data_IF_417396634759
#
_entry.id   IF_417396634759
#
_cell.length_a   1.000
_cell.length_b   1.000
_cell.length_c   1.000
_cell.angle_alpha   90.00
_cell.angle_beta   90.00
_cell.angle_gamma   90.00
#
_symmetry.space_group_name_H-M   'P 1'
#
loop_
_entity.id
_entity.type
_entity.pdbx_description
1 polymer ?
#
# COMPACT_ATOMS: atom_id res chain seq x y z
N UNK A 1 11.48 -21.92 16.87
CA UNK A 1 11.09 -20.66 17.37
C UNK A 1 12.23 -19.65 16.78
N UNK A 2 13.26 -19.54 16.61
CA UNK A 2 14.05 -18.57 16.31
C UNK A 2 13.43 -18.46 14.39
N UNK A 3 13.97 -19.89 14.24
CA UNK A 3 13.38 -19.85 12.47
C UNK A 3 12.61 -18.89 12.20
N UNK A 4 11.66 -19.26 12.91
CA UNK A 4 10.09 -19.19 12.90
C UNK A 4 9.77 -17.40 12.51
N UNK A 5 10.50 -17.31 13.70
CA UNK A 5 10.41 -15.83 14.05
C UNK A 5 11.27 -14.82 12.59
N UNK A 6 12.12 -15.51 12.28
CA UNK A 6 12.85 -14.88 10.98
C UNK A 6 12.90 -14.65 10.06
N UNK A 7 11.56 -15.97 9.49
CA UNK A 7 10.99 -16.14 8.43
C UNK A 7 10.13 -15.48 8.74
N UNK A 8 8.93 -15.11 9.19
CA UNK A 8 7.98 -14.16 9.83
C UNK A 8 8.06 -12.55 9.32
N UNK A 9 9.46 -12.24 10.29
CA UNK A 9 10.00 -11.28 10.17
C UNK A 9 10.21 -10.37 8.49
N UNK A 10 10.76 -12.05 8.13
CA UNK A 10 11.07 -11.58 6.46
C UNK A 10 9.66 -11.39 5.52
N UNK A 11 8.75 -12.74 5.56
CA UNK A 11 7.53 -12.35 4.78
C UNK A 11 7.06 -11.03 5.65
N UNK A 12 6.61 -10.56 6.48
CA UNK A 12 6.23 -9.01 7.02
C UNK A 12 6.98 -8.23 5.95
N UNK A 13 8.18 -8.14 5.92
CA UNK A 13 9.13 -7.04 5.34
C UNK A 13 8.51 -6.81 4.05
N UNK A 14 9.10 -8.32 3.18
CA UNK A 14 8.46 -8.63 1.28
C UNK A 14 6.81 -8.14 1.71
N UNK A 15 6.09 -8.40 1.87
CA UNK A 15 4.33 -8.06 2.18
C UNK A 15 4.84 -6.41 2.13
N UNK A 16 5.10 -5.70 2.97
CA UNK A 16 4.93 -4.27 3.05
C UNK A 16 5.96 -3.93 1.99
N UNK A 17 6.93 -4.20 1.84
CA UNK A 17 7.45 -3.74 0.69
C UNK A 17 6.75 -4.23 -0.52
N UNK A 18 6.32 -4.88 -0.84
CA UNK A 18 5.35 -5.49 -2.68
C UNK A 18 4.09 -4.26 -2.33
N UNK A 19 3.56 -4.41 -1.16
CA UNK A 19 2.82 -3.52 -1.07
C UNK A 19 3.05 -1.97 -1.27
N UNK A 20 3.97 -1.46 -0.53
CA UNK A 20 4.40 -0.20 -1.17
C UNK A 20 4.68 0.64 -2.76
N UNK A 21 5.52 -0.94 -3.32
CA UNK A 21 5.93 -1.01 -4.65
C UNK A 21 4.67 -0.71 -5.98
N UNK A 22 3.51 -1.53 -5.29
CA UNK A 22 1.97 -0.92 -6.06
C UNK A 22 1.98 0.28 -6.15
N UNK A 23 1.49 0.66 -4.93
CA UNK A 23 1.44 2.11 -4.91
C UNK A 23 2.56 3.14 -5.60
N UNK A 24 3.25 2.89 -5.38
CA UNK A 24 4.84 3.53 -6.25
C UNK A 24 4.70 3.63 -7.73
N UNK A 25 4.50 2.25 -8.64
CA UNK A 25 4.38 1.98 -9.51
C UNK A 25 2.87 2.37 -10.15
N UNK A 26 1.90 2.39 -9.69
CA UNK A 26 0.92 3.02 -10.26
C UNK A 26 1.03 4.11 -10.19
N UNK A 27 1.63 5.15 -9.61
CA UNK A 27 1.58 6.48 -9.29
C UNK A 27 2.63 7.10 -10.70
N UNK A 28 3.62 6.21 -10.38
CA UNK A 28 4.78 6.35 -11.70
C UNK A 28 4.63 6.83 -12.92
N UNK A 29 3.06 5.49 -13.52
CA UNK A 29 3.19 5.02 -14.45
C UNK A 29 1.74 6.13 -14.94
N UNK A 30 0.84 7.18 -13.63
CA UNK A 30 -0.01 7.79 -14.12
C UNK A 30 0.95 9.31 -13.85
N UNK A 31 1.96 9.27 -13.87
CA UNK A 31 2.50 10.45 -14.13
C UNK A 31 2.41 11.30 -12.63
N UNK A 32 2.18 10.72 -11.86
CA UNK A 32 2.41 11.22 -10.48
C UNK A 32 3.83 11.24 -9.89
N UNK A 33 4.14 12.46 -9.07
CA UNK A 33 5.66 12.79 -8.55
C UNK A 33 5.52 12.09 -7.29
N UNK A 34 6.44 11.36 -7.01
CA UNK A 34 7.11 10.68 -6.17
C UNK A 34 8.43 11.04 -5.55
N UNK A 35 8.02 11.75 -4.09
CA UNK A 35 9.30 12.94 -3.63
C UNK A 35 10.39 11.40 -2.98
N UNK A 36 9.55 10.43 -2.42
CA UNK A 36 10.88 9.40 -1.62
C UNK A 36 9.93 7.97 -1.93
N UNK A 37 10.73 7.28 -2.23
CA UNK A 37 10.17 5.25 -2.37
C UNK A 37 11.58 4.73 -1.32
N UNK A 38 11.32 4.45 -0.60
CA UNK A 38 12.44 3.43 0.88
C UNK A 38 11.95 2.48 0.81
N UNK A 39 13.27 1.77 0.96
CA UNK A 39 13.22 0.14 1.99
C UNK A 39 13.24 0.59 3.20
N UNK A 40 12.87 0.14 4.10
CA UNK A 40 12.40 0.18 5.82
C UNK A 40 11.94 1.41 6.05
N UNK A 41 12.85 1.28 7.15
CA UNK A 41 11.70 2.77 8.21
C UNK A 41 13.45 3.55 8.35
N UNK A 42 12.89 4.36 9.00
CA UNK A 42 13.55 5.76 9.25
C UNK A 42 14.70 5.06 10.89
N UNK A 43 15.18 5.39 10.53
CA UNK A 43 16.29 6.68 10.29
C UNK A 43 16.86 6.22 8.72
N UNK A 44 17.25 7.18 7.85
CA UNK A 44 17.78 7.01 6.51
C UNK A 44 19.41 6.67 6.69
N UNK A 45 19.73 5.78 5.72
CA UNK A 45 21.31 5.49 6.36
C UNK A 45 21.70 6.05 4.69
N UNK A 46 20.77 5.80 3.10
CA UNK A 46 21.62 5.63 1.97
C UNK A 46 20.66 6.48 1.66
N UNK A 47 20.70 7.23 0.38
CA UNK A 47 19.67 6.90 -0.40
C UNK A 47 20.02 7.90 -2.24
N UNK A 48 19.74 7.63 -2.94
CA UNK A 48 19.90 8.13 -4.42
C UNK A 48 18.71 8.44 -5.03
N UNK A 49 18.47 9.52 -5.84
CA UNK A 49 18.02 10.88 -6.19
C UNK A 49 18.43 10.65 -7.76
N UNK A 50 17.03 9.85 -8.48
CA UNK A 50 16.97 9.59 -9.94
C UNK A 50 15.54 9.52 -10.79
N UNK A 51 15.04 10.23 -11.49
CA UNK A 51 14.06 11.08 -12.06
C UNK A 51 13.27 11.30 -10.92
N UNK A 52 13.55 12.36 -10.52
CA UNK A 52 12.95 12.97 -9.39
C UNK A 52 12.75 12.28 -8.15
N UNK A 53 12.61 11.07 -8.25
CA UNK A 53 12.36 10.41 -6.54
C UNK A 53 13.59 9.79 -6.44
N UNK A 54 13.45 10.18 -4.82
CA UNK A 54 14.71 9.80 -3.73
C UNK A 54 14.14 8.21 -3.61
N UNK A 55 15.23 7.76 -4.25
CA UNK A 55 15.16 5.79 -3.69
C UNK A 55 16.42 5.95 -2.61
N UNK A 56 15.42 5.43 -1.11
CA UNK A 56 16.15 5.82 0.05
C UNK A 56 16.42 3.89 0.99
N UNK A 57 17.39 3.46 1.41
CA UNK A 57 17.83 2.78 2.33
C UNK A 57 17.91 3.34 3.91
N UNK A 58 16.98 2.94 4.49
CA UNK A 58 16.73 3.16 5.85
C UNK A 58 16.75 2.06 6.94
N UNK A 59 17.47 2.23 8.18
CA UNK A 59 18.34 1.62 9.29
C UNK A 59 17.60 0.18 9.88
N UNK A 60 15.93 0.48 9.71
CA UNK A 60 15.39 -0.88 9.82
C UNK A 60 15.00 -1.17 8.73
N UNK A 61 15.27 -2.58 8.69
CA UNK A 61 15.61 -3.60 7.10
C UNK A 61 13.75 -4.03 7.28
N UNK A 62 12.89 -3.42 7.16
CA UNK A 62 11.27 -3.98 7.19
C UNK A 62 10.59 -3.12 6.55
N UNK A 63 10.22 -3.73 5.68
CA UNK A 63 8.85 -3.02 5.08
C UNK A 63 9.55 -2.29 4.05
N UNK A 64 8.71 -1.09 3.95
CA UNK A 64 9.08 0.28 2.67
C UNK A 64 7.91 1.32 2.92
N UNK A 65 8.30 2.52 2.27
CA UNK A 65 7.31 3.25 2.20
C UNK A 65 7.11 3.86 0.61
N UNK A 66 6.28 4.91 0.47
CA UNK A 66 5.87 5.59 -0.67
C UNK A 66 5.22 6.69 0.30
N UNK A 67 6.23 8.00 -0.55
CA UNK A 67 5.97 9.26 -0.47
C UNK A 67 5.16 9.78 -1.82
N UNK A 68 4.12 9.52 -1.92
CA UNK A 68 3.89 10.62 -3.38
C UNK A 68 3.04 11.57 -3.03
N UNK A 69 3.46 12.58 -4.36
CA UNK A 69 3.65 14.05 -4.30
C UNK A 69 2.39 14.48 -4.31
N UNK A 70 2.10 15.60 -3.51
CA UNK A 70 1.01 16.06 -2.82
C UNK A 70 -0.16 15.25 -2.15
N UNK A 71 0.37 13.80 -1.85
CA UNK A 71 -0.79 13.19 -0.85
C UNK A 71 -1.19 13.59 0.41
N UNK A 72 -0.04 13.91 1.23
CA UNK A 72 0.08 14.43 2.39
C UNK A 72 -0.34 16.44 2.41
N UNK A 73 -0.32 16.94 1.32
CA UNK A 73 -0.75 18.09 1.82
C UNK A 73 -1.87 18.42 0.95
N UNK A 74 -2.82 18.20 1.24
CA UNK A 74 -4.45 18.97 0.70
C UNK A 74 -4.46 20.35 1.82
N UNK A 75 -4.06 21.22 1.11
CA UNK A 75 -4.90 22.62 1.56
C UNK A 75 -6.18 22.16 0.49
N UNK A 76 -7.13 22.27 0.83
CA UNK A 76 -8.21 22.44 -0.21
C UNK A 76 -8.69 23.62 -0.82
N UNK A 77 -7.90 23.95 -1.53
CA UNK A 77 -7.71 25.04 -2.21
C UNK A 77 -8.50 25.15 -3.32
N UNK A 78 -9.17 23.99 -3.46
CA UNK A 78 -10.56 23.93 -4.66
C UNK A 78 -11.69 24.79 -3.61
N UNK A 79 -11.74 23.89 -2.49
CA UNK A 79 -12.86 23.80 -1.61
C UNK A 79 -12.87 25.43 -1.13
N UNK A 80 -11.27 25.75 -0.87
CA UNK A 80 -11.62 27.30 -0.48
C UNK A 80 -12.04 28.20 -1.64
N UNK A 81 -11.10 28.01 -2.73
CA UNK A 81 -11.94 28.91 -3.93
C UNK A 81 -13.20 29.08 -4.05
N UNK A 82 -13.91 27.76 -4.15
CA UNK A 82 -15.36 27.70 -4.53
C UNK A 82 -16.52 28.71 -3.27
N UNK A 83 -15.36 27.93 -1.90
CA UNK A 83 -16.51 28.44 -0.97
C UNK A 83 -16.65 30.28 -0.39
N UNK A 84 -15.24 30.52 -1.09
CA UNK A 84 -14.83 32.29 -1.10
C UNK A 84 -15.97 33.17 -2.20
N UNK A 85 -15.86 32.37 -3.63
CA UNK A 85 -16.58 32.87 -4.71
C UNK A 85 -18.26 32.75 -3.91
N UNK A 86 -18.91 31.41 -3.55
CA UNK A 86 -20.03 31.95 -2.79
C UNK A 86 -20.07 33.08 -1.84
N UNK A 87 -19.23 32.87 -0.32
CA UNK A 87 -19.16 34.29 -0.16
C UNK A 87 -19.34 35.55 -0.69
N UNK A 88 -18.66 35.74 -1.70
CA UNK A 88 -18.80 36.98 -2.70
C UNK A 88 -19.50 37.54 -2.98
N UNK A 89 -20.91 36.24 -3.40
CA UNK A 89 -22.07 36.92 -3.68
C UNK A 89 -23.14 37.30 -2.64
N UNK A 90 -22.81 36.47 -1.55
CA UNK A 90 -23.92 36.42 -0.28
C UNK A 90 -22.92 37.97 0.45
N UNK A 91 -23.68 38.61 1.00
CA UNK A 91 -24.07 39.68 1.70
C UNK A 91 -23.06 39.51 3.24
N UNK A 92 -21.93 38.95 3.17
CA UNK A 92 -21.44 38.77 4.29
C UNK A 92 -20.49 39.42 5.51
N UNK A 93 -20.42 39.06 6.75
CA UNK A 93 -19.95 40.51 7.88
C UNK A 93 -19.02 40.73 7.49
N UNK A 94 -18.11 41.93 7.48
CA UNK A 94 -16.46 42.20 7.56
C UNK A 94 -15.69 41.25 8.48
N UNK A 95 -16.27 40.86 9.77
CA UNK A 95 -15.36 40.13 10.64
C UNK A 95 -15.08 38.94 10.26
N UNK A 96 -15.81 37.94 9.58
CA UNK A 96 -15.33 36.52 9.25
C UNK A 96 -14.07 37.19 7.57
N UNK A 97 -14.26 37.87 7.19
CA UNK A 97 -13.34 38.27 6.17
C UNK A 97 -12.06 38.46 6.36
N UNK A 98 -12.20 39.23 7.99
CA UNK A 98 -10.83 39.86 8.31
C UNK A 98 -10.12 38.18 8.85
N UNK A 99 -10.60 37.03 9.64
CA UNK A 99 -10.21 35.87 10.03
C UNK A 99 -10.19 35.58 9.35
N UNK A 100 -10.76 35.46 7.95
CA UNK A 100 -10.40 34.34 6.84
C UNK A 100 -8.45 35.26 6.28
N UNK A 101 -9.07 36.33 5.97
CA UNK A 101 -7.21 36.90 5.56
C UNK A 101 -6.48 36.77 6.25
N UNK A 102 -6.42 36.40 7.63
CA UNK A 102 -5.44 36.12 8.33
C UNK A 102 -5.05 35.03 8.32
N UNK A 103 -5.79 33.98 8.50
CA UNK A 103 -5.40 32.44 7.97
C UNK A 103 -4.61 32.69 6.31
N UNK A 104 -5.18 32.79 5.54
CA UNK A 104 -4.56 32.62 4.16
C UNK A 104 -3.22 33.64 4.26
N UNK A 105 -3.14 35.05 5.10
CA UNK A 105 -1.93 35.49 5.01
C UNK A 105 -0.86 34.28 6.00
N UNK A 106 -1.36 33.29 7.52
CA UNK A 106 -0.45 32.22 7.95
C UNK A 106 0.37 31.36 6.69
N UNK A 107 -1.06 30.73 5.72
CA UNK A 107 -0.85 30.05 5.21
C UNK A 107 -0.05 29.93 4.01
N UNK A 108 0.38 31.34 3.64
CA UNK A 108 1.34 31.70 2.53
C UNK A 108 1.51 33.23 2.85
N UNK A 109 2.68 33.16 3.47
CA UNK A 109 3.68 34.37 3.96
C UNK A 109 3.78 35.36 2.74
N UNK A 110 3.69 34.87 1.28
CA UNK A 110 3.40 36.34 0.11
C UNK A 110 2.28 36.58 -0.33
N UNK A 111 1.19 36.72 0.56
CA UNK A 111 -0.14 37.18 0.50
C UNK A 111 0.08 38.72 1.05
N UNK A 112 -0.04 39.94 0.25
CA UNK A 112 0.15 41.10 0.52
C UNK A 112 -0.97 42.26 0.60
N UNK A 113 -2.47 41.48 0.10
CA UNK A 113 -3.47 42.49 0.63
C UNK A 113 -4.07 43.17 1.47
N UNK A 114 -4.04 44.36 1.28
CA UNK A 114 -4.24 45.14 3.03
C UNK A 114 -5.89 45.01 3.20
N UNK A 115 -6.59 44.81 2.15
CA UNK A 115 -8.09 44.98 2.58
C UNK A 115 -8.86 43.60 1.48
N UNK A 116 -8.70 42.42 1.39
CA UNK A 116 -8.84 42.05 0.12
C UNK A 116 -10.30 41.65 0.48
N UNK A 117 -11.08 41.50 -1.25
CA UNK A 117 -12.40 40.96 -1.08
C UNK A 117 -12.10 39.72 -0.86
N UNK A 118 -13.63 38.66 -0.84
CA UNK A 118 -13.74 37.48 -1.13
C UNK A 118 -13.53 37.12 -2.29
N UNK A 119 -13.70 37.64 -3.65
CA UNK A 119 -13.29 37.80 -4.82
C UNK A 119 -11.57 37.78 -5.01
N UNK A 120 -10.86 38.77 -4.49
CA UNK A 120 -9.69 38.80 -4.31
C UNK A 120 -8.88 37.79 -3.74
N UNK A 121 -9.49 37.48 -2.51
CA UNK A 121 -8.93 35.95 -1.95
C UNK A 121 -9.30 34.07 -2.62
N UNK A 122 -10.27 34.35 -3.43
CA UNK A 122 -9.93 33.12 -4.52
C UNK A 122 -9.67 33.06 -5.75
N UNK A 123 -9.22 34.93 -6.20
CA UNK A 123 -8.01 34.67 -7.54
C UNK A 123 -6.88 34.69 -6.81
N UNK A 124 -6.67 35.33 -5.99
CA UNK A 124 -4.94 34.59 -5.21
C UNK A 124 -4.95 33.28 -5.26
N UNK A 125 -5.81 32.77 -4.34
CA UNK A 125 -6.03 31.40 -4.15
C UNK A 125 -6.06 30.38 -5.90
N UNK A 126 -6.63 31.30 -6.56
CA UNK A 126 -6.74 30.32 -7.81
C UNK A 126 -5.40 30.65 -9.09
N UNK A 127 -4.87 31.90 -8.63
CA UNK A 127 -3.75 32.06 -9.27
C UNK A 127 -2.19 30.97 -8.82
N UNK A 128 -2.51 30.90 -7.49
CA UNK A 128 -1.76 29.79 -7.17
C UNK A 128 -2.02 28.13 -7.14
N UNK A 129 -3.28 27.90 -7.59
CA UNK A 129 -3.48 26.97 -7.90
C UNK A 129 -3.22 26.57 -9.50
N UNK A 130 -2.85 27.73 -10.00
CA UNK A 130 -2.50 27.57 -11.71
C UNK A 130 -1.18 27.31 -11.22
N UNK A 131 -0.07 27.63 -10.54
CA UNK A 131 1.17 26.84 -10.13
C UNK A 131 1.07 25.87 -9.34
N UNK A 132 -0.44 25.18 -9.21
CA UNK A 132 0.22 23.75 -8.16
C UNK A 132 0.45 22.30 -9.21
N UNK A 133 1.38 21.81 -9.23
CA UNK A 133 2.28 20.94 -9.31
C UNK A 133 1.78 19.57 -10.29
N UNK A 134 1.50 19.93 -11.71
CA UNK A 134 0.77 19.03 -12.40
C UNK A 134 0.72 17.77 -12.28
N UNK A 135 2.05 17.27 -11.95
CA UNK A 135 2.42 16.10 -10.97
C UNK A 135 2.18 15.83 -9.84
N UNK A 136 1.44 16.36 -8.81
CA UNK A 136 0.85 16.43 -7.22
C UNK A 136 -0.61 15.43 -7.21
N UNK A 137 -0.62 14.37 -6.60
CA UNK A 137 -1.90 13.28 -6.72
C UNK A 137 -3.18 13.96 -6.40
N UNK A 138 -2.97 15.10 -5.68
CA UNK A 138 -4.20 16.02 -5.81
C UNK A 138 -5.06 16.78 -7.23
N UNK A 139 -4.18 16.87 -7.95
CA UNK A 139 -4.56 17.34 -9.36
C UNK A 139 -4.86 16.04 -10.53
N UNK A 140 -4.62 14.78 -10.15
CA UNK A 140 -5.20 13.96 -11.13
C UNK A 140 -6.84 13.63 -11.00
N UNK A 141 -7.20 12.90 -11.72
CA UNK A 141 -8.51 12.08 -11.96
C UNK A 141 -8.74 11.65 -10.68
N UNK A 142 -10.41 11.33 -9.89
CA UNK A 142 -10.57 11.10 -8.76
C UNK A 142 -9.98 9.41 -8.82
N UNK A 143 -10.25 8.70 -10.16
CA UNK A 143 -10.21 7.19 -10.74
C UNK A 143 -8.94 6.62 -10.74
N UNK A 144 -8.13 7.62 -11.00
CA UNK A 144 -6.62 7.48 -10.82
C UNK A 144 -5.72 7.47 -9.19
N UNK A 145 -6.37 8.22 -8.63
CA UNK A 145 -6.00 8.38 -7.44
C UNK A 145 -6.28 6.92 -6.47
N UNK A 146 -7.82 6.50 -7.16
CA UNK A 146 -8.29 5.31 -6.46
C UNK A 146 -7.78 4.02 -6.97
N UNK A 147 -6.82 4.19 -8.53
CA UNK A 147 -6.19 2.88 -8.69
C UNK A 147 -4.65 3.24 -7.79
N UNK A 148 -3.96 4.21 -7.75
CA UNK A 148 -2.97 4.41 -6.81
C UNK A 148 -3.20 3.41 -5.33
N UNK A 149 -4.42 3.74 -4.70
CA UNK A 149 -4.66 3.52 -3.26
C UNK A 149 -5.10 2.24 -3.10
N UNK A 150 -5.59 1.92 -4.35
CA UNK A 150 -6.08 -0.16 -4.34
C UNK A 150 -5.06 -0.77 -4.76
N UNK A 151 -3.54 -0.26 -5.37
CA UNK A 151 -2.56 -0.97 -5.98
C UNK A 151 -2.12 -1.70 -5.05
N UNK A 152 -1.84 -1.41 -3.93
CA UNK A 152 -1.05 -1.73 -2.55
C UNK A 152 -1.44 -2.96 -2.40
N UNK A 153 -2.93 -3.12 -1.96
CA UNK A 153 -3.20 -4.06 -1.71
C UNK A 153 -3.46 -5.23 -2.96
N UNK A 154 -3.56 -5.11 -4.16
CA UNK A 154 -3.93 -5.81 -5.52
C UNK A 154 -2.39 -6.21 -5.24
N UNK A 155 -1.45 -5.66 -5.31
CA UNK A 155 -0.21 -6.20 -5.40
C UNK A 155 0.36 -7.41 -4.50
N UNK A 156 -0.55 -7.09 -2.98
CA UNK A 156 -0.09 -8.49 -1.75
C UNK A 156 -1.11 -9.37 -2.12
N UNK A 157 -2.08 -9.29 -2.59
CA UNK A 157 -3.11 -10.16 -3.42
C UNK A 157 -2.35 -11.52 -4.34
N UNK A 158 -1.80 -10.32 -5.33
CA UNK A 158 -0.69 -10.97 -6.41
C UNK A 158 0.30 -11.65 -5.92
N UNK A 159 1.03 -11.19 -5.25
CA UNK A 159 2.20 -11.53 -4.00
C UNK A 159 2.08 -12.76 -3.51
N UNK A 160 0.71 -12.94 -2.68
CA UNK A 160 -0.22 -14.23 -2.00
C UNK A 160 0.04 -15.46 -3.20
N UNK A 161 -1.21 -14.92 -4.19
CA UNK A 161 -0.64 -16.50 -5.01
C UNK A 161 0.58 -16.53 -5.62
N UNK A 162 1.39 -15.65 -5.71
CA UNK A 162 2.49 -16.53 -6.33
C UNK A 162 3.16 -17.44 -4.94
N UNK A 163 3.46 -16.87 -3.83
CA UNK A 163 3.77 -17.59 -2.16
C UNK A 163 3.01 -18.89 -2.60
N UNK A 164 1.79 -18.46 -2.80
CA UNK A 164 1.09 -20.16 -2.10
C UNK A 164 1.38 -20.97 -3.61
N UNK A 165 1.40 -20.49 -4.84
CA UNK A 165 1.73 -21.47 -5.98
C UNK A 165 2.83 -22.07 -6.10
N UNK A 166 4.36 -21.14 -5.23
CA UNK A 166 5.28 -21.68 -5.88
C UNK A 166 5.60 -22.77 -4.27
N UNK A 167 4.91 -22.37 -3.21
CA UNK A 167 4.85 -23.48 -1.95
C UNK A 167 4.56 -24.43 -2.23
N UNK A 168 3.11 -24.89 -2.90
CA UNK A 168 2.35 -25.71 -3.21
C UNK A 168 2.89 -26.40 -4.11
N UNK A 169 3.94 -26.05 -4.76
CA UNK A 169 4.47 -26.51 -6.24
C UNK A 169 5.97 -27.32 -5.71
N UNK A 170 6.76 -26.68 -4.44
CA UNK A 170 7.63 -27.51 -3.36
C UNK A 170 7.33 -28.19 -2.70
N UNK A 171 5.75 -28.50 -2.32
CA UNK A 171 4.84 -29.24 -1.10
C UNK A 171 4.90 -28.57 0.14
N UNK A 172 3.60 -27.58 0.57
CA UNK A 172 4.03 -27.12 2.17
C UNK A 172 3.62 -28.72 3.41
N UNK A 173 4.95 -28.23 4.13
CA UNK A 173 4.59 -29.63 5.43
C UNK A 173 2.97 -29.16 5.79
N UNK A 174 1.84 -30.13 5.84
CA UNK A 174 0.99 -30.52 6.52
C UNK A 174 0.63 -30.68 7.51
N UNK A 175 0.22 -29.65 8.61
CA UNK A 175 0.17 -30.25 9.98
C UNK A 175 -0.22 -31.60 10.18
N UNK A 176 0.07 -32.58 10.58
CA UNK A 176 -0.12 -34.01 10.96
C UNK A 176 -0.90 -33.10 12.54
N UNK A 177 -2.12 -33.15 12.98
CA UNK A 177 -3.02 -33.00 14.58
C UNK A 177 -2.43 -33.64 15.03
N UNK A 178 -1.79 -33.24 16.63
CA UNK A 178 -1.99 -34.60 17.94
C UNK A 178 -0.76 -35.41 17.74
N UNK A 179 0.83 -35.12 17.46
CA UNK A 179 1.67 -35.61 18.05
C UNK A 179 2.64 -35.50 19.11
N UNK A 180 2.28 -36.12 20.16
CA UNK A 180 2.86 -35.81 21.37
C UNK A 180 4.47 -35.34 20.66
N UNK A 181 4.78 -34.69 22.35
CA UNK A 181 6.17 -33.35 22.26
C UNK A 181 7.27 -34.61 22.04
N UNK A 182 7.59 -35.37 22.02
CA UNK A 182 8.92 -36.44 21.73
C UNK A 182 8.80 -36.52 20.44
N UNK A 183 7.82 -36.73 19.47
CA UNK A 183 7.64 -37.46 18.64
C UNK A 183 8.65 -36.89 17.11
N UNK A 184 9.91 -38.04 17.20
CA UNK A 184 10.45 -37.65 15.83
C UNK A 184 9.98 -38.17 14.61
N UNK A 185 9.10 -37.21 13.94
CA UNK A 185 8.60 -37.64 12.97
C UNK A 185 9.84 -38.18 11.77
N UNK A 186 9.87 -39.75 11.72
CA UNK A 186 10.57 -40.45 10.77
C UNK A 186 9.81 -40.82 9.93
N UNK A 187 9.60 -41.23 8.60
CA UNK A 187 9.16 -42.03 7.67
C UNK A 187 8.03 -41.17 7.15
N UNK A 188 8.44 -40.12 6.54
CA UNK A 188 6.97 -39.57 5.63
C UNK A 188 6.33 -40.98 4.65
N UNK A 189 5.04 -40.70 5.20
CA UNK A 189 4.04 -42.05 4.39
C UNK A 189 3.20 -40.91 3.85
N UNK A 190 3.07 -41.14 2.37
CA UNK A 190 2.03 -41.11 1.64
C UNK A 190 0.77 -42.18 2.70
N UNK A 191 -0.54 -40.84 2.97
CA UNK A 191 -1.65 -41.62 3.74
C UNK A 191 -2.64 -41.54 3.40
N UNK A 192 -3.56 -42.17 2.89
CA UNK A 192 -5.05 -41.89 2.18
C UNK A 192 -5.69 -41.21 3.80
N UNK A 193 -6.22 -40.05 3.53
CA UNK A 193 -6.70 -39.46 4.12
C UNK A 193 -7.95 -39.17 4.25
N UNK A 194 -8.81 -39.63 2.89
CA UNK A 194 -10.23 -39.62 3.16
C UNK A 194 -10.48 -40.17 1.88
N UNK A 195 -12.06 -41.70 1.65
CA UNK A 195 -12.28 -42.11 0.41
C UNK A 195 -13.57 -41.73 0.18
N UNK A 196 -14.00 -41.34 -1.01
CA UNK A 196 -15.56 -41.18 -1.45
C UNK A 196 -16.08 -42.38 -2.07
N UNK A 197 -17.42 -42.94 -1.32
CA UNK A 197 -18.57 -43.86 -1.49
C UNK A 197 -18.66 -44.23 -2.53
N UNK A 198 -18.65 -45.72 -3.67
CA UNK A 198 -18.94 -46.18 -4.49
C UNK A 198 -17.89 -46.31 -5.66
N UNK A 199 -16.92 -45.31 -5.27
CA UNK A 199 -16.10 -45.15 -6.27
C UNK A 199 -14.70 -46.45 -6.21
N UNK A 200 -14.19 -46.23 -7.88
CA UNK A 200 -12.96 -47.66 -7.88
C UNK A 200 -12.32 -47.25 -6.85
N UNK A 201 -11.67 -46.10 -5.78
CA UNK A 201 -10.85 -46.99 -5.01
C UNK A 201 -10.78 -47.25 -3.84
N UNK A 202 -12.63 -47.24 -3.22
CA UNK A 202 -13.15 -48.32 -2.37
C UNK A 202 -13.96 -49.47 -3.06
N UNK A 203 -13.95 -49.83 -4.60
CA UNK A 203 -14.24 -51.00 -5.29
C UNK A 203 -12.72 -51.79 -5.06
N UNK A 204 -11.49 -51.22 -5.29
CA UNK A 204 -10.60 -52.04 -5.21
C UNK A 204 -9.76 -52.13 -3.90
N UNK A 205 -10.47 -51.74 -2.77
CA UNK A 205 -10.24 -51.54 -1.36
C UNK A 205 -9.11 -51.21 -1.01
N UNK A 206 -9.24 -50.22 -1.33
CA UNK A 206 -8.25 -48.81 -1.02
C UNK A 206 -9.50 -48.52 0.30
N UNK A 207 -8.65 -48.05 2.08
CA UNK A 207 -9.60 -47.71 2.76
C UNK A 207 -9.01 -46.15 3.39
N UNK A 208 -9.57 -45.48 3.78
CA UNK A 208 -9.21 -44.38 4.85
C UNK A 208 -8.14 -44.45 5.68
N UNK A 209 -6.71 -44.25 5.93
CA UNK A 209 -5.68 -44.90 6.44
C UNK A 209 -4.53 -45.25 5.75
N UNK A 210 -4.91 -46.01 4.54
CA UNK A 210 -4.14 -46.80 4.06
C UNK A 210 -2.84 -45.94 3.86
N UNK A 211 -1.73 -46.50 3.85
CA UNK A 211 -0.47 -45.73 4.24
C UNK A 211 -0.08 -46.90 2.73
N UNK A 212 0.73 -45.72 1.80
CA UNK A 212 1.34 -46.32 0.56
C UNK A 212 2.63 -46.82 0.72
N UNK A 213 3.17 -47.49 0.68
CA UNK A 213 4.43 -48.39 0.89
C UNK A 213 5.16 -48.00 -0.26
N UNK A 214 4.41 -48.81 -1.24
CA UNK A 214 5.84 -48.71 -2.27
C UNK A 214 4.21 -48.99 -3.63
N UNK A 215 4.34 -48.47 -4.88
CA UNK A 215 3.51 -48.75 -5.71
C UNK A 215 4.49 -49.38 -7.10
N UNK A 216 3.80 -50.83 -7.32
CA UNK A 216 4.59 -51.51 -8.49
C UNK A 216 5.84 -51.87 -8.17
N UNK A 217 6.15 -51.90 -7.00
CA UNK A 217 7.54 -52.42 -6.51
C UNK A 217 8.44 -51.34 -6.30
N UNK A 218 8.13 -50.47 -6.31
CA UNK A 218 8.95 -48.78 -5.65
C UNK A 218 8.81 -47.96 -4.33
#
# INVERSE_FOLDING_TARGET
MITTILIFIFVLGLLVFVHELGHFTMAKAFGMGVDEFGFGFPPRIAGIKKGGTLYSINWIPLGGFVKIHGENGMIPIDEMIVNYKEKGKANINEKELKEETKFISNLFPEFSLKKPSYEDLADFLKNKKDHLDKTAFYTKPIWQRFIVLIAGVFMNVVLCAILLSVGYMIGFPSALENLPANARVSDENIVVLQIEEGLPAQNAGLAEGDIIISANNQ
#
